data_IF_138532750335
#
_entry.id   IF_138532750335
#
_cell.length_a   1.000
_cell.length_b   1.000
_cell.length_c   1.000
_cell.angle_alpha   90.00
_cell.angle_beta   90.00
_cell.angle_gamma   90.00
#
_symmetry.space_group_name_H-M   'P 1'
#
loop_
_entity.id
_entity.type
_entity.pdbx_description
1 polymer ?
#
# COMPACT_ATOMS: atom_id res chain seq x y z
N UNK A 1 -53.59 34.93 -9.19
CA UNK A 1 -52.74 35.69 -8.07
C UNK A 1 -51.68 35.00 -7.33
N UNK A 2 -51.57 33.82 -7.21
CA UNK A 2 -50.12 33.51 -6.49
C UNK A 2 -49.12 33.47 -6.98
N UNK A 3 -49.57 33.12 -8.24
CA UNK A 3 -48.13 33.13 -9.14
C UNK A 3 -46.79 34.49 -9.61
N UNK A 4 -48.08 35.98 -9.15
CA UNK A 4 -47.48 36.97 -9.72
C UNK A 4 -46.68 37.13 -8.63
N UNK A 5 -47.32 37.07 -6.67
CA UNK A 5 -46.64 37.43 -6.11
C UNK A 5 -45.27 36.79 -5.78
N UNK A 6 -45.25 35.55 -6.06
CA UNK A 6 -43.70 35.09 -5.95
C UNK A 6 -42.66 35.01 -7.05
N UNK A 7 -43.24 35.53 -8.14
CA UNK A 7 -42.58 36.46 -9.16
C UNK A 7 -41.99 37.60 -8.84
N UNK A 8 -42.75 38.64 -8.08
CA UNK A 8 -41.89 40.03 -7.54
C UNK A 8 -41.37 39.86 -5.94
N UNK A 9 -41.68 38.32 -5.28
CA UNK A 9 -40.33 38.17 -4.08
C UNK A 9 -38.95 37.93 -4.37
N UNK A 10 -39.11 37.25 -5.40
CA UNK A 10 -38.03 36.05 -6.59
C UNK A 10 -37.31 37.48 -7.30
N UNK A 11 -38.06 38.33 -7.97
CA UNK A 11 -37.11 39.75 -8.65
C UNK A 11 -36.79 40.51 -7.29
N UNK A 12 -37.51 40.91 -6.30
CA UNK A 12 -36.81 41.74 -5.11
C UNK A 12 -35.72 41.30 -4.38
N UNK A 13 -35.62 40.23 -4.37
CA UNK A 13 -34.41 39.35 -3.88
C UNK A 13 -33.65 39.29 -4.83
N UNK A 14 -33.62 39.33 -6.06
CA UNK A 14 -32.65 39.21 -7.00
C UNK A 14 -32.01 40.67 -6.97
N UNK A 15 -32.76 41.72 -6.79
CA UNK A 15 -32.55 43.04 -6.79
C UNK A 15 -31.59 43.57 -5.32
N UNK A 16 -32.34 42.69 -4.36
CA UNK A 16 -31.70 43.13 -3.03
C UNK A 16 -29.75 42.57 -3.00
N UNK A 17 -29.99 41.41 -3.45
CA UNK A 17 -28.77 40.69 -4.24
C UNK A 17 -27.92 41.26 -5.21
N UNK A 18 -28.49 41.86 -6.23
CA UNK A 18 -27.32 42.94 -7.29
C UNK A 18 -27.54 44.05 -6.39
N UNK A 19 -27.53 44.99 -5.70
CA UNK A 19 -27.83 46.25 -5.17
C UNK A 19 -26.35 46.03 -4.31
N UNK A 20 -26.34 44.84 -3.17
CA UNK A 20 -25.64 44.79 -2.37
C UNK A 20 -24.13 43.98 -2.50
N UNK A 21 -23.16 44.25 -3.39
CA UNK A 21 -22.03 43.62 -3.55
C UNK A 21 -20.96 43.04 -2.64
N UNK A 22 -21.25 43.40 -1.35
CA UNK A 22 -20.80 42.91 -0.07
C UNK A 22 -21.50 42.03 0.36
N UNK A 23 -22.72 42.02 0.36
CA UNK A 23 -23.49 40.67 0.28
C UNK A 23 -23.26 39.11 -0.47
N UNK A 24 -23.02 39.55 -1.78
CA UNK A 24 -22.57 38.94 -2.79
C UNK A 24 -21.36 37.85 -2.56
N UNK A 25 -20.51 38.66 -2.05
CA UNK A 25 -19.02 38.70 -1.56
C UNK A 25 -18.93 37.29 -0.34
N UNK A 26 -20.06 37.91 0.90
CA UNK A 26 -20.57 37.31 1.90
C UNK A 26 -20.87 35.84 1.70
N UNK A 27 -21.76 36.10 0.72
CA UNK A 27 -22.68 34.49 0.12
C UNK A 27 -21.69 33.58 -0.64
N UNK A 28 -20.51 34.17 -1.34
CA UNK A 28 -19.50 33.70 -2.28
C UNK A 28 -18.71 32.86 -1.11
N UNK A 29 -18.26 33.52 -0.43
CA UNK A 29 -17.39 33.22 1.27
C UNK A 29 -17.95 32.14 1.94
N UNK A 30 -19.11 31.99 2.41
CA UNK A 30 -20.22 31.45 2.96
C UNK A 30 -20.03 29.99 2.62
N UNK A 31 -20.40 30.20 1.04
CA UNK A 31 -20.52 29.29 0.37
C UNK A 31 -19.28 28.57 -0.41
N UNK A 32 -18.14 29.27 -0.55
CA UNK A 32 -16.68 28.43 -0.17
C UNK A 32 -16.77 27.88 1.14
N UNK A 33 -16.92 28.52 2.02
CA UNK A 33 -16.46 27.48 3.28
C UNK A 33 -17.67 26.76 3.44
N UNK A 34 -18.58 26.31 3.19
CA UNK A 34 -19.83 25.58 3.16
C UNK A 34 -19.22 24.27 2.43
N UNK A 35 -18.64 24.52 1.01
CA UNK A 35 -18.54 23.74 0.07
C UNK A 35 -17.03 22.78 0.52
N UNK A 36 -16.30 24.11 0.98
CA UNK A 36 -14.88 23.38 1.59
C UNK A 36 -15.22 22.53 3.07
N UNK A 37 -15.99 22.65 4.19
CA UNK A 37 -16.60 22.15 4.77
C UNK A 37 -16.69 20.82 4.44
N UNK A 38 -18.18 20.80 3.58
CA UNK A 38 -18.50 19.84 3.27
C UNK A 38 -17.86 18.77 2.42
N UNK A 39 -16.58 19.19 1.36
CA UNK A 39 -15.67 18.60 0.45
C UNK A 39 -14.86 18.35 1.26
N UNK A 40 -14.33 18.74 2.47
CA UNK A 40 -13.54 18.62 3.53
C UNK A 40 -14.12 16.83 4.30
N UNK A 41 -15.38 16.88 4.41
CA UNK A 41 -15.92 15.79 4.67
C UNK A 41 -15.82 14.39 3.88
N UNK A 42 -15.14 13.55 4.48
CA UNK A 42 -15.75 12.40 4.37
C UNK A 42 -14.84 11.53 2.95
N UNK A 43 -13.68 11.76 2.59
CA UNK A 43 -12.67 10.90 1.72
C UNK A 43 -13.08 9.56 3.06
N UNK A 44 -13.64 8.35 2.24
CA UNK A 44 -12.77 7.21 2.92
C UNK A 44 -12.16 6.50 1.77
N UNK A 45 -11.13 6.00 3.20
CA UNK A 45 -10.14 4.82 2.42
C UNK A 45 -9.93 4.15 3.32
N UNK A 46 -9.96 2.66 2.20
CA UNK A 46 -9.73 1.12 2.16
C UNK A 46 -8.38 0.71 2.15
N UNK A 47 -8.09 -0.44 2.78
CA UNK A 47 -6.77 -1.34 2.66
C UNK A 47 -7.01 -2.54 2.78
N UNK A 48 -7.05 -3.08 1.25
CA UNK A 48 -7.23 -4.25 1.20
C UNK A 48 -5.75 -4.97 0.92
N UNK A 49 -5.25 -6.45 2.14
CA UNK A 49 -4.50 -7.26 1.93
C UNK A 49 -4.60 -8.10 2.39
N UNK A 50 -3.76 -9.11 2.16
CA UNK A 50 -3.92 -10.49 2.56
C UNK A 50 -2.35 -10.67 2.76
N UNK A 51 -2.87 -12.25 3.90
CA UNK A 51 -1.82 -12.65 5.00
C UNK A 51 -2.02 -14.28 5.21
N UNK A 52 -0.52 -14.70 5.06
CA UNK A 52 -0.34 -16.20 5.41
C UNK A 52 0.87 -16.25 6.35
N UNK A 53 0.60 -16.64 7.70
CA UNK A 53 2.11 -16.77 8.49
C UNK A 53 2.50 -15.52 9.01
N UNK A 54 1.66 -14.34 9.29
CA UNK A 54 1.93 -13.12 9.30
C UNK A 54 1.45 -12.65 11.06
N UNK A 55 0.88 -13.46 11.72
CA UNK A 55 1.23 -13.17 13.06
C UNK A 55 1.68 -11.95 14.09
N UNK A 56 2.82 -12.54 13.42
CA UNK A 56 4.11 -12.16 14.14
C UNK A 56 4.34 -10.61 13.54
N UNK A 57 3.54 -9.78 13.04
CA UNK A 57 3.31 -8.64 11.65
C UNK A 57 2.41 -7.64 12.17
N UNK A 58 1.21 -8.45 12.09
CA UNK A 58 0.03 -8.38 11.64
C UNK A 58 -0.55 -6.97 12.35
N UNK A 59 -0.30 -7.10 13.96
CA UNK A 59 -1.10 -5.86 14.94
C UNK A 59 0.25 -4.88 14.52
N UNK A 60 1.34 -4.56 14.49
CA UNK A 60 2.26 -3.57 14.14
C UNK A 60 1.48 -3.00 12.49
N UNK A 61 1.28 -4.02 11.92
CA UNK A 61 1.00 -3.16 10.42
C UNK A 61 -1.01 -2.63 10.45
N UNK A 62 -1.06 -3.06 11.60
CA UNK A 62 -2.84 -2.72 11.55
C UNK A 62 -2.75 -1.20 12.36
N UNK A 63 -1.92 -1.16 13.26
CA UNK A 63 -1.77 -0.16 14.38
C UNK A 63 -1.21 1.07 13.33
N UNK A 64 -0.12 0.80 12.66
CA UNK A 64 0.49 1.87 11.94
C UNK A 64 -0.23 2.47 10.31
N UNK A 65 -1.18 1.71 9.44
CA UNK A 65 -2.38 2.35 8.99
C UNK A 65 -3.55 2.75 9.95
N UNK A 66 -3.46 2.35 10.70
CA UNK A 66 -5.11 3.17 12.24
C UNK A 66 -4.52 4.21 12.14
N UNK A 67 -3.21 4.55 12.68
CA UNK A 67 -2.63 5.95 12.75
C UNK A 67 -2.07 6.74 12.24
N UNK A 68 -2.33 6.36 10.76
CA UNK A 68 -2.59 7.15 9.60
C UNK A 68 -3.38 7.52 9.04
N UNK A 69 -4.63 6.91 9.42
CA UNK A 69 -6.28 7.41 8.86
C UNK A 69 -6.92 6.57 8.49
N UNK A 70 -6.84 5.50 8.21
CA UNK A 70 -7.15 4.36 7.32
C UNK A 70 -8.82 4.05 7.59
N UNK A 71 -9.53 3.73 7.19
CA UNK A 71 -10.90 4.10 7.84
C UNK A 71 -11.31 2.59 8.11
N UNK A 72 -10.70 1.58 6.89
CA UNK A 72 -10.90 0.42 7.25
C UNK A 72 -9.63 -0.74 6.60
N UNK A 73 -9.66 -1.88 7.19
CA UNK A 73 -8.49 -2.99 6.52
C UNK A 73 -10.00 -4.16 6.70
N UNK A 74 -9.49 -4.72 4.87
CA UNK A 74 -10.25 -6.16 4.27
C UNK A 74 -8.51 -6.82 3.99
N UNK A 75 -9.11 -7.43 5.36
CA UNK A 75 -7.54 -8.78 5.66
C UNK A 75 -8.31 -10.02 5.09
N UNK A 76 -7.64 -10.38 4.27
CA UNK A 76 -7.88 -11.78 3.19
C UNK A 76 -7.19 -12.78 4.40
N UNK A 77 -7.72 -13.90 4.88
CA UNK A 77 -7.19 -14.77 5.78
C UNK A 77 -6.70 -16.17 4.94
N UNK A 78 -5.50 -15.94 3.68
CA UNK A 78 -4.72 -16.65 3.19
C UNK A 78 -4.16 -18.16 4.38
N UNK A 79 -4.24 -18.36 5.25
CA UNK A 79 -3.44 -18.86 6.38
C UNK A 79 -3.71 -20.79 5.92
N UNK A 80 -3.03 -21.70 6.17
CA UNK A 80 -3.44 -23.35 6.38
C UNK A 80 -4.80 -23.43 6.60
N UNK A 81 -5.62 -24.27 6.65
CA UNK A 81 -7.00 -24.54 7.31
C UNK A 81 -6.45 -24.45 8.77
N UNK A 82 -5.75 -25.56 9.26
CA UNK A 82 -5.50 -25.75 10.49
C UNK A 82 -4.12 -24.47 11.17
N UNK A 83 -3.76 -23.63 10.31
CA UNK A 83 -2.19 -22.78 10.55
C UNK A 83 -2.66 -21.38 11.27
N UNK A 84 -1.89 -20.58 11.55
CA UNK A 84 -2.04 -19.35 12.82
C UNK A 84 -3.61 -18.93 12.23
N UNK A 85 -3.87 -18.31 13.00
CA UNK A 85 -5.59 -17.49 13.18
C UNK A 85 -5.35 -15.51 13.28
N UNK A 86 -5.38 -14.82 12.63
CA UNK A 86 -5.23 -13.43 12.85
C UNK A 86 -6.57 -12.93 14.07
N UNK A 87 -7.27 -13.68 14.28
CA UNK A 87 -7.90 -13.50 15.40
C UNK A 87 -7.26 -13.91 16.95
N UNK A 88 -6.45 -14.53 16.81
CA UNK A 88 -5.30 -14.77 17.86
C UNK A 88 -4.70 -13.45 18.54
N UNK A 89 -4.28 -12.02 17.52
CA UNK A 89 -3.50 -11.02 17.85
C UNK A 89 -4.29 -9.88 17.41
N UNK A 90 -5.27 -9.84 16.86
CA UNK A 90 -6.03 -8.43 16.43
C UNK A 90 -7.48 -8.87 16.65
N UNK A 91 -8.19 -9.42 17.67
CA UNK A 91 -9.57 -9.50 17.74
C UNK A 91 -10.22 -8.26 17.89
N UNK A 92 -9.47 -7.77 18.54
CA UNK A 92 -10.07 -6.45 18.99
C UNK A 92 -10.20 -4.63 17.95
N UNK A 93 -9.58 -5.36 16.96
CA UNK A 93 -9.64 -4.61 15.75
C UNK A 93 -10.85 -4.99 14.89
N UNK A 94 -11.49 -6.92 15.14
CA UNK A 94 -12.25 -7.58 14.47
C UNK A 94 -13.45 -6.70 14.81
N UNK A 95 -13.66 -7.28 15.97
CA UNK A 95 -14.84 -7.10 16.89
C UNK A 95 -15.42 -5.57 16.97
N UNK A 96 -14.26 -4.43 16.67
CA UNK A 96 -14.60 -2.99 16.90
C UNK A 96 -14.64 -2.39 15.28
N UNK A 97 -14.86 -3.80 14.23
CA UNK A 97 -15.06 -3.30 12.73
C UNK A 97 -13.91 -2.42 12.00
N UNK A 98 -12.86 -2.08 12.69
CA UNK A 98 -11.66 -1.84 11.84
C UNK A 98 -11.44 -2.70 10.69
N UNK A 99 -11.19 -3.58 11.07
CA UNK A 99 -10.26 -4.74 9.92
C UNK A 99 -11.86 -6.06 10.09
N UNK A 100 -12.09 -6.31 8.76
CA UNK A 100 -12.88 -7.41 8.16
C UNK A 100 -12.04 -7.91 8.08
N UNK A 101 -12.17 -9.45 8.33
CA UNK A 101 -11.46 -10.78 7.89
C UNK A 101 -12.31 -11.38 7.11
N UNK A 102 -11.55 -11.70 6.01
CA UNK A 102 -12.17 -12.11 4.72
C UNK A 102 -11.23 -13.91 4.68
N UNK A 103 -12.47 -14.74 4.67
CA UNK A 103 -12.22 -16.21 4.85
C UNK A 103 -11.41 -16.12 2.90
N UNK A 104 -9.69 -16.69 3.17
CA UNK A 104 -9.15 -17.45 2.01
C UNK A 104 -8.45 -18.69 2.48
N UNK A 105 -8.68 -19.20 3.57
CA UNK A 105 -7.48 -20.71 4.27
C UNK A 105 -7.81 -21.13 3.27
N UNK A 106 -6.34 -22.37 2.93
CA UNK A 106 -6.37 -23.03 2.04
C UNK A 106 -6.22 -22.60 0.62
N UNK A 107 -6.88 -21.64 0.21
CA UNK A 107 -6.35 -21.34 -1.29
C UNK A 107 -5.47 -20.88 -1.69
N UNK A 108 -5.17 -21.38 -3.41
CA UNK A 108 -3.61 -21.05 -3.39
C UNK A 108 -3.79 -20.01 -4.99
N UNK A 109 -2.91 -19.02 -5.23
CA UNK A 109 -2.99 -18.88 -6.25
C UNK A 109 -3.87 -17.68 -6.64
N UNK A 110 -4.37 -16.99 -5.04
CA UNK A 110 -5.65 -16.30 -5.19
C UNK A 110 -5.25 -14.53 -5.00
N UNK A 111 -4.02 -14.17 -5.21
CA UNK A 111 -3.81 -12.98 -4.92
C UNK A 111 -4.32 -11.95 -5.91
N UNK A 112 -4.59 -12.13 -7.09
CA UNK A 112 -5.34 -11.32 -8.13
C UNK A 112 -6.86 -11.36 -7.87
N UNK A 113 -7.01 -12.39 -7.72
CA UNK A 113 -8.65 -13.06 -7.32
C UNK A 113 -8.92 -11.89 -5.88
N UNK A 114 -8.25 -12.22 -4.99
CA UNK A 114 -8.37 -11.10 -3.47
C UNK A 114 -8.55 -9.71 -4.00
N UNK A 115 -7.86 -9.42 -4.79
CA UNK A 115 -7.18 -7.83 -5.56
C UNK A 115 -8.99 -7.00 -5.84
N UNK A 116 -9.34 -8.07 -7.23
CA UNK A 116 -10.54 -7.82 -7.52
C UNK A 116 -11.64 -7.74 -6.67
N UNK A 117 -12.28 -9.25 -6.04
CA UNK A 117 -12.92 -8.94 -5.20
C UNK A 117 -12.80 -8.01 -3.94
N UNK A 118 -11.94 -7.36 -3.31
CA UNK A 118 -11.72 -6.30 -2.46
C UNK A 118 -12.12 -5.12 -3.52
N UNK A 119 -11.87 -5.25 -4.50
CA UNK A 119 -12.05 -3.35 -5.16
C UNK A 119 -13.39 -3.84 -5.91
N UNK A 120 -13.93 -4.57 -5.97
CA UNK A 120 -15.34 -4.99 -6.39
C UNK A 120 -16.46 -4.57 -5.57
N UNK A 121 -16.02 -5.31 -4.32
CA UNK A 121 -17.17 -5.31 -2.87
C UNK A 121 -17.20 -3.66 -2.30
N UNK A 122 -16.02 -3.04 -2.75
CA UNK A 122 -15.46 -1.53 -2.14
C UNK A 122 -15.49 -1.00 -2.82
N UNK A 123 -15.91 -1.01 -4.31
CA UNK A 123 -15.38 0.42 -4.93
C UNK A 123 -16.22 1.84 -4.81
N UNK A 124 -17.80 1.47 -4.25
CA UNK A 124 -18.64 2.45 -4.49
C UNK A 124 -19.00 2.97 -3.15
N UNK A 125 -18.13 2.48 -2.41
CA UNK A 125 -18.43 2.83 -0.77
C UNK A 125 -16.68 3.53 -0.46
N UNK A 126 -15.74 3.52 -0.64
CA UNK A 126 -14.30 3.86 -0.94
C UNK A 126 -13.81 5.42 -1.87
N UNK A 127 -12.96 6.05 -1.36
CA UNK A 127 -13.03 7.23 -2.34
C UNK A 127 -11.38 6.39 -2.88
N UNK A 128 -10.67 5.93 -2.35
CA UNK A 128 -9.76 5.28 -2.63
C UNK A 128 -8.90 4.13 -1.84
N UNK A 129 -9.13 3.23 -2.64
CA UNK A 129 -8.47 1.51 -2.25
C UNK A 129 -6.67 1.41 -2.15
N UNK A 130 -6.61 0.87 -1.52
CA UNK A 130 -5.09 0.66 -1.42
C UNK A 130 -4.76 -0.94 -1.12
N UNK A 131 -3.87 -1.35 -2.17
CA UNK A 131 -3.27 -2.79 -2.44
C UNK A 131 -1.88 -3.23 -2.28
N UNK A 132 -1.73 -3.09 -0.40
CA UNK A 132 -0.26 -3.24 0.36
C UNK A 132 -0.16 -4.79 0.63
N UNK A 133 0.64 -5.21 0.33
CA UNK A 133 1.38 -6.35 1.58
C UNK A 133 1.69 -6.11 3.03
N UNK A 134 1.59 -6.87 4.01
CA UNK A 134 1.82 -7.07 5.40
C UNK A 134 3.07 -6.16 5.64
N UNK A 135 4.54 -6.19 4.87
CA UNK A 135 5.88 -5.88 5.16
C UNK A 135 5.84 -4.72 4.06
N UNK A 136 4.55 -4.17 3.56
CA UNK A 136 4.62 -2.53 3.09
C UNK A 136 4.42 -1.64 3.64
N UNK A 137 4.66 -0.49 4.02
CA UNK A 137 4.68 0.86 4.79
C UNK A 137 4.24 2.13 4.53
N UNK A 138 3.44 2.73 4.03
CA UNK A 138 3.68 4.30 3.61
C UNK A 138 4.39 5.17 4.19
N UNK A 139 5.41 5.87 4.05
CA UNK A 139 5.78 7.11 4.19
C UNK A 139 5.41 8.54 3.82
N UNK A 140 4.85 9.07 4.01
CA UNK A 140 4.20 10.65 4.24
C UNK A 140 5.11 11.54 4.43
N UNK A 141 5.68 12.41 3.29
CA UNK A 141 6.59 14.00 4.11
C UNK A 141 5.85 14.34 4.91
N UNK A 142 6.08 14.51 5.73
CA UNK A 142 5.95 15.50 7.34
C UNK A 142 5.28 14.51 8.24
N UNK A 143 4.97 13.69 8.03
CA UNK A 143 3.65 12.33 8.66
C UNK A 143 2.56 12.72 8.39
N UNK A 144 2.28 13.38 7.30
CA UNK A 144 0.66 13.30 6.95
C UNK A 144 -0.08 12.20 7.35
N UNK A 145 -1.32 12.90 7.81
CA UNK A 145 -2.33 11.81 7.72
C UNK A 145 -2.40 11.39 6.26
N UNK A 146 -3.15 10.09 5.64
CA UNK A 146 -2.90 9.70 4.35
C UNK A 146 -4.42 10.28 3.87
N UNK A 147 -5.14 10.41 4.71
CA UNK A 147 -6.69 11.38 4.15
C UNK A 147 -6.42 13.06 3.85
N UNK A 148 -5.51 13.57 4.62
CA UNK A 148 -5.09 14.72 4.11
C UNK A 148 -3.91 14.83 2.91
N UNK A 149 -2.98 14.10 2.51
CA UNK A 149 -2.23 13.49 1.40
C UNK A 149 -3.70 13.32 0.44
N UNK A 150 -4.59 12.23 0.51
CA UNK A 150 -5.32 12.28 -0.58
C UNK A 150 -6.43 12.84 -1.17
N UNK A 151 -6.76 13.84 -0.46
CA UNK A 151 -8.07 15.08 -0.45
C UNK A 151 -7.08 15.96 -1.24
N UNK A 152 -5.92 16.29 -1.16
CA UNK A 152 -5.22 17.27 -2.09
C UNK A 152 -5.42 17.21 -3.57
N UNK A 153 -5.76 18.46 -4.19
CA UNK A 153 -6.15 18.63 -5.31
C UNK A 153 -5.38 18.28 -6.69
N UNK A 154 -3.98 18.07 -6.79
CA UNK A 154 -2.87 17.60 -7.35
C UNK A 154 -3.76 15.88 -7.54
N UNK A 155 -4.28 15.41 -7.08
CA UNK A 155 -4.78 14.10 -7.56
C UNK A 155 -5.75 14.24 -8.43
N UNK A 156 -6.90 15.07 -8.30
CA UNK A 156 -8.43 15.38 -9.26
C UNK A 156 -8.37 14.30 -10.58
N UNK A 157 -7.23 14.28 -11.15
CA UNK A 157 -7.05 13.79 -12.31
C UNK A 157 -6.54 12.27 -12.52
N UNK A 158 -5.79 12.43 -11.49
CA UNK A 158 -5.48 10.60 -10.82
C UNK A 158 -6.85 9.80 -10.81
N UNK A 159 -6.88 8.49 -11.56
CA UNK A 159 -7.44 7.14 -11.14
C UNK A 159 -6.40 6.33 -10.42
N UNK A 160 -5.38 6.22 -10.21
CA UNK A 160 -4.12 5.92 -9.87
C UNK A 160 -3.44 6.63 -9.46
N UNK A 161 -2.36 6.40 -8.31
CA UNK A 161 -1.16 6.71 -7.76
C UNK A 161 -0.37 5.68 -7.35
N UNK A 162 0.79 5.89 -8.03
CA UNK A 162 1.61 5.33 -7.80
C UNK A 162 2.78 5.31 -7.21
N UNK A 163 3.49 5.03 -6.08
CA UNK A 163 4.58 5.26 -5.08
C UNK A 163 5.40 4.25 -5.50
N UNK A 164 6.75 4.51 -4.98
CA UNK A 164 8.07 3.61 -5.48
C UNK A 164 8.11 3.17 -3.89
N UNK A 165 8.68 1.70 -3.98
CA UNK A 165 9.28 1.16 -2.64
C UNK A 165 10.47 1.25 -2.88
N UNK A 166 11.10 1.39 -1.18
CA UNK A 166 12.32 1.04 -0.92
C UNK A 166 12.47 -0.08 -0.06
N UNK A 167 13.52 -0.69 -0.25
CA UNK A 167 13.82 -2.37 0.39
C UNK A 167 14.82 -1.73 1.94
N UNK A 168 14.39 -2.41 2.71
CA UNK A 168 15.10 -2.10 3.88
C UNK A 168 15.62 -3.48 3.86
N UNK A 169 17.32 -3.41 4.21
CA UNK A 169 17.95 -4.55 4.65
C UNK A 169 17.63 -5.45 5.93
N UNK A 170 18.65 -6.70 5.57
CA UNK A 170 18.30 -7.48 6.71
C UNK A 170 19.06 -6.82 8.17
N UNK A 171 19.60 -5.46 8.12
CA UNK A 171 20.53 -4.97 8.89
C UNK A 171 21.56 -5.98 9.51
N UNK A 172 21.76 -7.18 9.06
CA UNK A 172 22.86 -8.30 9.57
C UNK A 172 22.26 -9.20 10.26
N UNK A 173 20.95 -9.40 10.84
CA UNK A 173 20.34 -10.22 11.62
C UNK A 173 19.58 -11.31 11.40
N UNK A 174 20.04 -12.32 12.07
CA UNK A 174 20.63 -13.44 11.61
C UNK A 174 18.67 -14.46 12.03
N UNK A 175 18.55 -13.86 13.34
CA UNK A 175 17.29 -14.21 13.89
C UNK A 175 15.99 -13.45 14.43
N UNK A 176 15.14 -13.40 14.66
CA UNK A 176 13.83 -12.84 14.78
C UNK A 176 13.81 -12.21 15.94
N UNK A 177 13.90 -10.77 16.15
CA UNK A 177 13.76 -10.64 17.57
C UNK A 177 12.39 -9.66 17.81
N UNK A 178 11.38 -9.38 19.11
CA UNK A 178 10.49 -8.82 19.27
C UNK A 178 10.02 -7.32 18.76
N UNK A 179 11.46 -6.62 18.61
CA UNK A 179 11.50 -5.53 18.38
C UNK A 179 10.61 -5.13 17.33
N UNK A 180 9.83 -3.64 16.82
CA UNK A 180 8.89 -3.20 16.01
C UNK A 180 9.88 -3.19 14.85
N UNK A 181 9.55 -3.29 13.45
CA UNK A 181 10.12 -3.95 12.22
C UNK A 181 11.01 -2.20 12.18
N UNK A 182 10.68 -1.30 12.14
CA UNK A 182 10.94 -0.21 11.73
C UNK A 182 12.16 0.25 12.64
N UNK A 183 12.60 -0.06 13.81
CA UNK A 183 13.50 0.09 14.88
C UNK A 183 14.04 -1.40 14.85
N UNK A 184 14.01 -2.17 14.15
CA UNK A 184 14.97 -3.54 13.55
C UNK A 184 15.72 -3.45 12.26
N UNK A 185 15.22 -2.63 11.15
CA UNK A 185 15.57 -2.86 9.71
C UNK A 185 15.77 -0.98 9.59
N UNK A 186 16.97 -0.39 9.89
CA UNK A 186 16.85 1.00 9.67
C UNK A 186 17.60 1.22 8.24
N UNK A 187 18.65 0.40 7.93
CA UNK A 187 19.49 0.44 6.51
C UNK A 187 18.32 0.30 5.54
N UNK A 188 18.56 0.74 4.36
CA UNK A 188 18.29 0.70 3.00
C UNK A 188 18.95 1.21 2.02
N UNK A 189 18.55 -0.34 1.00
CA UNK A 189 18.96 -0.45 0.13
C UNK A 189 18.44 -0.30 -1.21
N UNK A 190 19.07 0.77 -2.57
CA UNK A 190 18.22 1.20 -3.61
C UNK A 190 19.05 0.66 -4.67
N UNK A 191 20.11 0.36 -4.11
CA UNK A 191 20.69 -0.40 -5.63
C UNK A 191 20.89 -2.35 -5.28
N UNK A 192 20.25 -2.94 -6.33
CA UNK A 192 20.59 -4.72 -6.34
C UNK A 192 22.00 -5.11 -6.77
N UNK A 193 23.01 -5.46 -5.63
CA UNK A 193 24.12 -5.97 -6.23
C UNK A 193 24.16 -7.26 -7.17
N UNK A 194 24.96 -6.79 -8.40
CA UNK A 194 24.87 -7.73 -9.11
C UNK A 194 23.60 -8.76 -10.48
N UNK A 195 22.82 -7.30 -9.94
CA UNK A 195 21.61 -7.56 -11.04
C UNK A 195 22.03 -6.96 -12.23
N UNK A 196 21.98 -7.19 -13.56
CA UNK A 196 21.60 -6.26 -14.72
C UNK A 196 21.30 -5.41 -15.09
N UNK A 197 19.58 -5.50 -14.22
CA UNK A 197 19.18 -4.42 -14.10
C UNK A 197 19.28 -2.84 -13.14
N UNK A 198 19.48 -2.12 -13.14
CA UNK A 198 20.36 -1.16 -12.17
C UNK A 198 18.83 -0.95 -11.12
N UNK A 199 19.17 -0.05 -11.00
CA UNK A 199 18.15 0.40 -9.56
C UNK A 199 16.42 -0.10 -9.40
N UNK A 200 16.55 -1.18 -8.55
CA UNK A 200 14.68 -1.76 -8.83
C UNK A 200 13.36 -0.52 -8.20
N UNK A 201 13.68 0.14 -9.18
CA UNK A 201 12.42 1.26 -8.76
C UNK A 201 11.00 0.56 -8.84
N UNK A 202 10.65 -0.53 -8.34
CA UNK A 202 9.60 -1.09 -8.04
C UNK A 202 7.89 0.06 -7.74
N UNK A 203 7.13 -0.36 -8.23
CA UNK A 203 5.94 0.24 -7.35
C UNK A 203 4.94 -0.31 -6.69
N UNK A 204 3.90 0.55 -6.44
CA UNK A 204 2.99 0.24 -5.42
C UNK A 204 2.09 0.86 -5.58
N UNK A 205 0.32 0.25 -5.78
CA UNK A 205 -0.46 1.89 -6.47
C UNK A 205 -1.95 1.66 -5.42
N UNK A 206 -2.17 2.88 -5.19
CA UNK A 206 -3.33 3.16 -4.71
C UNK A 206 -4.25 3.48 -5.83
N UNK A 207 -5.92 3.25 -5.83
CA UNK A 207 -6.59 2.91 -6.46
C UNK A 207 -7.44 4.03 -6.53
N UNK A 208 -8.32 4.72 -7.25
CA UNK A 208 -9.44 5.27 -6.91
C UNK A 208 -10.59 4.84 -6.43
N UNK A 209 -11.63 4.77 -5.87
CA UNK A 209 -12.97 4.59 -6.09
C UNK A 209 -13.62 5.24 -7.04
N UNK A 210 -15.20 4.66 -7.16
CA UNK A 210 -16.27 5.20 -7.87
C UNK A 210 -15.98 5.04 -9.42
N UNK A 211 -14.88 4.03 -10.04
CA UNK A 211 -14.98 3.87 -11.06
C UNK A 211 -14.98 2.25 -11.45
N UNK A 212 -16.32 2.12 -12.70
CA UNK A 212 -17.02 0.71 -12.92
C UNK A 212 -16.11 0.31 -13.66
N UNK A 213 -15.88 -1.51 -13.21
CA UNK A 213 -15.69 -2.05 -14.95
C UNK A 213 -13.86 -1.89 -14.71
N UNK A 214 -13.61 -2.06 -13.69
CA UNK A 214 -12.05 -2.59 -13.34
C UNK A 214 -11.65 -3.63 -13.63
N UNK A 215 -10.88 -4.42 -14.31
CA UNK A 215 -10.05 -5.40 -13.39
C UNK A 215 -8.41 -5.36 -13.64
N UNK A 216 -8.40 -5.51 -12.32
CA UNK A 216 -6.89 -5.83 -11.64
C UNK A 216 -6.44 -7.06 -12.38
N UNK A 217 -5.52 -6.74 -13.15
CA UNK A 217 -4.36 -7.64 -13.72
C UNK A 217 -3.05 -7.65 -13.45
N UNK A 218 -2.74 -7.04 -12.60
CA UNK A 218 -1.43 -6.71 -11.83
C UNK A 218 -1.65 -6.31 -10.72
N UNK A 219 -0.17 -7.25 -9.66
CA UNK A 219 -0.03 -6.49 -8.35
C UNK A 219 0.24 -5.24 -8.02
N UNK A 220 1.29 -4.56 -8.90
CA UNK A 220 1.97 -3.30 -9.02
C UNK A 220 0.84 -2.18 -9.46
N UNK A 221 1.21 -2.31 -10.65
CA UNK A 221 0.01 -1.46 -11.86
C UNK A 221 -0.84 -1.01 -11.60
N UNK A 222 -1.73 -2.88 -10.79
CA UNK A 222 -3.33 -2.64 -10.76
C UNK A 222 -4.25 -2.77 -12.10
N UNK A 223 -3.78 -1.89 -13.23
CA UNK A 223 -4.45 -1.92 -14.29
C UNK A 223 -3.74 -0.56 -14.85
N UNK A 224 -3.19 -0.74 -16.37
CA UNK A 224 -2.14 -0.06 -17.19
C UNK A 224 -3.12 1.00 -18.00
N UNK A 225 -4.71 0.62 -17.89
CA UNK A 225 -5.32 1.35 -19.24
C UNK A 225 -5.26 2.31 -17.59
N UNK A 226 -5.44 2.62 -16.54
CA UNK A 226 -5.75 4.17 -15.51
C UNK A 226 -4.77 5.00 -16.15
N UNK A 227 -5.49 6.21 -16.05
CA UNK A 227 -4.60 7.27 -15.73
C UNK A 227 -3.95 7.28 -14.29
N UNK A 228 -2.27 7.29 -14.31
CA UNK A 228 -1.38 7.42 -13.17
C UNK A 228 -0.74 8.77 -12.98
N UNK A 229 -0.80 8.59 -11.95
CA UNK A 229 0.29 9.95 -11.03
C UNK A 229 1.47 9.32 -10.20
N UNK A 230 2.27 9.94 -10.12
CA UNK A 230 3.39 9.73 -9.06
C UNK A 230 2.48 10.27 -7.77
N UNK A 231 3.69 10.19 -6.70
CA UNK A 231 3.27 10.26 -5.60
C UNK A 231 2.76 12.83 -5.37
N UNK A 232 3.68 12.84 -5.90
CA UNK A 232 2.90 14.11 -6.37
C UNK A 232 1.92 14.84 -7.17
N UNK A 233 1.49 13.91 -7.51
CA UNK A 233 0.16 14.44 -8.86
C UNK A 233 0.37 14.94 -10.22
N UNK A 234 2.14 14.15 -10.56
CA UNK A 234 2.14 14.48 -11.53
C UNK A 234 1.76 13.40 -12.44
N UNK A 235 1.02 13.58 -13.98
CA UNK A 235 0.78 12.71 -14.55
C UNK A 235 1.80 11.79 -15.44
N UNK A 236 1.67 10.45 -14.79
CA UNK A 236 3.29 9.62 -15.61
C UNK A 236 2.49 8.15 -16.84
N UNK A 237 3.15 8.37 -17.33
CA UNK A 237 2.83 6.91 -18.05
C UNK A 237 3.16 5.41 -17.53
N UNK A 238 2.75 4.38 -17.57
CA UNK A 238 2.59 3.19 -17.41
C UNK A 238 3.63 2.54 -17.81
N UNK A 239 5.37 2.77 -17.89
CA UNK A 239 5.92 2.18 -18.09
C UNK A 239 6.75 0.68 -17.39
N UNK A 240 5.40 0.08 -16.84
CA UNK A 240 5.55 -1.33 -16.39
C UNK A 240 5.73 -1.17 -14.67
N UNK A 241 6.21 -1.93 -14.05
CA UNK A 241 6.48 -2.43 -12.41
C UNK A 241 7.58 -1.46 -12.03
N UNK A 242 8.73 -0.99 -13.22
CA UNK A 242 9.31 -0.25 -12.72
C UNK A 242 9.62 1.34 -13.36
N UNK A 243 9.99 1.88 -12.35
CA UNK A 243 9.97 3.40 -13.11
C UNK A 243 11.60 4.20 -13.21
N UNK A 244 11.87 4.83 -14.03
CA UNK A 244 13.04 5.38 -13.88
C UNK A 244 13.71 6.50 -12.85
N UNK A 245 12.10 7.15 -12.54
CA UNK A 245 12.35 8.22 -11.88
C UNK A 245 11.95 7.94 -10.29
N UNK A 246 12.82 7.67 -9.59
CA UNK A 246 11.99 6.98 -7.87
C UNK A 246 12.15 8.65 -6.93
N UNK A 247 10.80 8.73 -6.20
CA UNK A 247 11.17 9.51 -5.63
C UNK A 247 11.00 8.39 -3.82
N UNK A 248 11.75 8.72 -3.16
CA UNK A 248 12.49 7.98 -2.26
C UNK A 248 12.53 9.34 -1.00
N UNK A 249 12.31 10.54 -1.26
CA UNK A 249 12.11 11.87 -0.27
C UNK A 249 11.00 11.89 0.51
N UNK A 250 9.82 12.33 -0.07
CA UNK A 250 8.33 12.59 0.35
C UNK A 250 7.50 11.62 0.23
N UNK A 251 7.49 10.74 -0.87
CA UNK A 251 6.09 10.17 -0.93
C UNK A 251 6.82 8.57 -1.05
N UNK A 252 6.51 7.33 -0.78
CA UNK A 252 7.11 6.17 -0.96
C UNK A 252 6.82 5.07 -0.04
N UNK A 253 7.00 4.11 -0.14
CA UNK A 253 6.90 2.73 0.61
C UNK A 253 7.74 2.00 0.99
N UNK A 254 8.08 1.84 2.35
CA UNK A 254 9.20 1.24 3.52
C UNK A 254 8.80 -0.24 3.03
N UNK A 255 9.78 -0.87 2.58
CA UNK A 255 9.23 -2.40 1.59
C UNK A 255 10.11 -3.16 2.88
N UNK A 256 9.66 -4.26 3.92
CA UNK A 256 10.50 -4.67 5.06
C UNK A 256 10.61 -6.39 4.14
N UNK A 257 11.05 -6.28 3.37
CA UNK A 257 11.58 -7.60 2.28
C UNK A 257 11.93 -8.75 2.81
N UNK A 258 13.35 -8.38 2.99
CA UNK A 258 14.30 -8.92 3.67
C UNK A 258 13.94 -9.64 4.99
N UNK A 259 13.87 -8.49 5.98
CA UNK A 259 13.67 -9.31 7.37
C UNK A 259 14.94 -9.99 8.11
N UNK A 260 14.67 -10.58 9.18
CA UNK A 260 16.21 -10.96 9.32
C UNK A 260 15.94 -12.27 8.51
N UNK A 261 17.25 -12.80 8.84
CA UNK A 261 17.44 -14.49 7.78
C UNK A 261 16.39 -15.53 7.61
N UNK A 262 15.82 -15.37 9.43
CA UNK A 262 15.09 -16.98 9.67
C UNK A 262 13.79 -16.15 9.20
N UNK A 263 13.61 -14.56 9.60
CA UNK A 263 12.29 -14.60 8.93
C UNK A 263 11.98 -14.87 7.44
N UNK A 264 13.00 -14.45 6.63
CA UNK A 264 13.16 -14.50 4.92
C UNK A 264 12.77 -15.84 4.31
N UNK A 265 13.59 -17.22 5.31
CA UNK A 265 13.50 -18.49 5.15
C UNK A 265 12.07 -18.76 5.18
N UNK A 266 11.24 -18.27 7.12
CA UNK A 266 9.79 -18.62 6.60
C UNK A 266 8.99 -17.75 5.64
N UNK A 267 9.36 -16.36 5.03
CA UNK A 267 9.20 -15.96 3.97
C UNK A 267 8.62 -16.95 2.57
N UNK A 268 9.46 -16.94 2.96
CA UNK A 268 9.89 -18.12 0.90
C UNK A 268 9.61 -19.71 1.15
N UNK A 269 9.30 -20.19 2.35
CA UNK A 269 8.82 -21.76 2.53
C UNK A 269 7.64 -21.85 2.88
N UNK A 270 6.52 -20.91 3.48
CA UNK A 270 5.10 -20.63 3.36
C UNK A 270 4.33 -20.63 1.85
N UNK A 271 5.01 -20.36 0.94
CA UNK A 271 4.80 -20.79 -0.52
C UNK A 271 3.81 -19.22 -1.06
N UNK A 272 4.32 -18.79 -2.16
CA UNK A 272 3.83 -17.90 -3.21
C UNK A 272 2.20 -17.98 -3.21
N UNK A 273 1.49 -16.74 -2.88
CA UNK A 273 0.56 -16.29 -3.70
C UNK A 273 0.20 -16.06 -5.14
N UNK A 274 1.24 -16.33 -5.66
CA UNK A 274 1.49 -16.01 -7.11
C UNK A 274 1.95 -17.07 -8.13
N UNK A 275 3.09 -17.73 -7.18
CA UNK A 275 4.21 -18.54 -8.43
C UNK A 275 4.12 -19.47 -7.61
N UNK A 276 4.73 -20.82 -8.39
CA UNK A 276 4.48 -22.72 -8.20
C UNK A 276 5.52 -22.70 -7.18
N UNK A 277 6.97 -21.74 -7.94
CA UNK A 277 8.38 -22.24 -6.61
C UNK A 277 9.47 -20.82 -7.07
N UNK A 278 9.27 -19.98 -6.69
CA UNK A 278 10.63 -18.78 -7.06
C UNK A 278 11.58 -18.72 -6.06
N UNK A 279 11.45 -19.64 -5.15
CA UNK A 279 12.62 -19.57 -3.71
C UNK A 279 14.33 -19.72 -4.44
N UNK A 280 14.89 -19.85 -5.39
CA UNK A 280 16.10 -19.35 -5.70
C UNK A 280 15.90 -18.09 -6.14
N UNK A 281 15.02 -17.42 -7.01
CA UNK A 281 14.97 -16.57 -7.52
C UNK A 281 14.74 -15.32 -6.02
N UNK A 282 13.84 -15.30 -5.27
CA UNK A 282 13.79 -15.05 -3.78
C UNK A 282 15.33 -14.74 -2.93
N UNK A 283 16.18 -16.00 -2.95
CA UNK A 283 17.35 -15.67 -2.47
C UNK A 283 18.18 -14.91 -3.11
N UNK A 284 18.21 -14.94 -4.41
CA UNK A 284 19.18 -14.20 -5.24
C UNK A 284 18.68 -12.42 -5.18
N UNK A 285 17.61 -12.25 -5.05
CA UNK A 285 16.82 -11.17 -4.58
C UNK A 285 17.34 -10.76 -3.13
N UNK A 286 17.07 -11.73 -1.84
CA UNK A 286 17.77 -11.39 -0.87
C UNK A 286 19.08 -10.94 -1.09
N UNK A 287 19.87 -11.72 -1.47
CA UNK A 287 21.54 -11.72 -1.56
C UNK A 287 21.80 -10.35 -2.64
N UNK A 288 20.98 -9.89 -3.38
CA UNK A 288 21.09 -8.44 -3.92
C UNK A 288 20.94 -7.42 -2.82
N UNK A 289 20.57 -7.68 -2.23
CA UNK A 289 20.09 -5.96 -1.04
C UNK A 289 20.90 -6.54 -0.12
N UNK A 290 21.38 -7.36 0.91
CA UNK A 290 21.62 -8.05 1.45
C UNK A 290 23.26 -8.14 1.64
N UNK A 291 24.25 -8.07 3.17
CA UNK A 291 25.63 -8.82 2.65
C UNK A 291 25.37 -10.25 2.25
N UNK A 292 25.99 -10.57 1.83
CA UNK A 292 26.34 -12.48 1.42
C UNK A 292 27.50 -12.58 2.67
N UNK A 293 26.89 -13.89 3.58
CA UNK A 293 28.11 -14.21 4.30
C UNK A 293 28.09 -15.91 4.72
N UNK A 294 28.93 -16.55 5.30
CA UNK A 294 28.75 -18.02 5.32
C UNK A 294 27.56 -17.88 6.06
N UNK A 295 27.35 -17.75 7.38
CA UNK A 295 26.03 -18.00 8.38
C UNK A 295 24.83 -17.93 7.77
N UNK A 296 24.67 -16.86 7.36
CA UNK A 296 23.61 -16.83 6.03
C UNK A 296 23.09 -17.95 4.80
N UNK A 297 24.15 -17.83 4.62
CA UNK A 297 24.20 -19.13 3.33
C UNK A 297 24.08 -20.13 4.40
N UNK A 298 24.31 -20.53 5.45
CA UNK A 298 24.16 -22.06 6.33
C UNK A 298 22.98 -21.93 6.59
N UNK A 299 22.68 -21.37 7.40
CA UNK A 299 21.38 -20.73 7.81
C UNK A 299 19.95 -21.23 6.83
N UNK A 300 20.21 -20.33 5.40
CA UNK A 300 19.18 -20.44 4.66
C UNK A 300 19.14 -21.77 3.74
N UNK A 301 20.21 -22.61 3.73
CA UNK A 301 20.44 -24.06 3.08
C UNK A 301 20.15 -25.00 4.40
N UNK A 302 19.99 -25.20 5.54
CA UNK A 302 19.45 -25.30 6.17
C UNK A 302 17.40 -25.50 6.45
N UNK A 303 17.31 -24.14 6.35
CA UNK A 303 15.85 -24.22 6.80
C UNK A 303 15.18 -24.22 4.94
N UNK A 304 15.86 -24.66 4.25
CA UNK A 304 14.71 -24.29 2.68
C UNK A 304 15.22 -25.90 2.07
N UNK A 305 16.57 -26.30 2.59
CA UNK A 305 17.28 -27.61 1.90
C UNK A 305 17.68 -27.53 0.49
N UNK A 306 17.82 -25.96 -0.10
CA UNK A 306 18.52 -25.76 -1.49
C UNK A 306 19.98 -25.73 -1.34
N UNK A 307 20.62 -25.87 -1.88
CA UNK A 307 22.00 -26.16 -2.05
C UNK A 307 22.32 -24.52 -2.94
N UNK A 308 23.43 -23.86 -2.41
CA UNK A 308 23.26 -22.47 -2.58
C UNK A 308 25.10 -21.97 -2.66
N UNK A 309 25.91 -23.85 -3.08
CA UNK A 309 26.92 -23.60 -3.46
C UNK A 309 27.45 -22.40 -5.14
N UNK A 310 26.35 -21.99 -5.80
CA UNK A 310 26.91 -20.75 -6.40
C UNK A 310 26.82 -19.84 -5.92
N UNK A 311 26.29 -19.27 -5.04
CA UNK A 311 26.29 -17.89 -3.90
C UNK A 311 27.41 -18.12 -3.48
N UNK A 312 28.15 -19.18 -2.59
CA UNK A 312 29.16 -19.48 -1.43
C UNK A 312 30.40 -18.99 -2.96
N UNK A 313 30.17 -19.84 -3.87
CA UNK A 313 31.56 -19.56 -4.30
C UNK A 313 31.67 -18.12 -4.67
N UNK A 314 31.05 -16.90 -4.98
CA UNK A 314 30.75 -15.41 -5.29
C UNK A 314 31.75 -15.06 -3.96
N UNK A 315 31.36 -15.28 -2.24
CA UNK A 315 32.26 -15.20 -1.27
C UNK A 315 33.65 -15.60 -1.25
N UNK A 316 33.95 -16.87 -2.14
CA UNK A 316 35.31 -17.22 -2.22
C UNK A 316 36.19 -16.37 -3.46
N UNK A 317 35.65 -15.41 -4.35
CA UNK A 317 35.94 -14.24 -5.11
C UNK A 317 36.03 -12.80 -4.80
N UNK A 318 35.60 -12.58 -4.04
CA UNK A 318 35.69 -11.08 -2.97
C UNK A 318 36.67 -11.02 -1.92
N UNK A 319 37.33 -11.98 -1.38
CA UNK A 319 38.02 -12.43 -0.75
C UNK A 319 39.61 -12.47 -1.54
#
# INVERSE_FOLDING_TARGET
>A
MNFEINKLKIENIIIFFIINKNYIKCFIIIFLILYNIYFQRQIKICLCTMGKKENRYIREFVEHYKSYGIDKIFLYDNNNIKGEKFEAVINDYIENGFVELINYRGKIRVLMEMMNDCYKRNYKNYNWLIFFEIDEYIHLKNNKNIKEYLKSSRFYKCQRIQLNWIFHTDNNLLYYDQRPLKERFTERERKARGLKRGDWNGIKSILRGHISNIKINCVHTLNHKLRSCDGHGKIKPIDGIITKDADFQDYYIDHYYSKSTEEFINKITKGDALFVDNRMARIRTYFAYNQITKEKIDLIEKGTGLNLSEIRRKINKER
#
